data_IF_549366110647
#
_entry.id   IF_549366110647
#
_cell.length_a   1.000
_cell.length_b   1.000
_cell.length_c   1.000
_cell.angle_alpha   90.00
_cell.angle_beta   90.00
_cell.angle_gamma   90.00
#
_symmetry.space_group_name_H-M   'P 1'
#
loop_
_entity.id
_entity.type
_entity.pdbx_description
1 polymer ?
#
# COMPACT_ATOMS: atom_id res chain seq x y z
N UNK A 1 -19.54 19.37 24.32
CA UNK A 1 -19.03 18.47 23.16
C UNK A 1 -18.18 19.40 22.30
N UNK A 2 -16.93 18.92 22.49
CA UNK A 2 -16.18 19.61 21.33
C UNK A 2 -16.55 19.17 20.10
N UNK A 3 -17.00 20.24 19.03
CA UNK A 3 -16.34 20.13 17.51
C UNK A 3 -15.71 19.62 17.06
N UNK A 4 -15.82 18.50 16.58
CA UNK A 4 -14.67 17.83 16.09
C UNK A 4 -14.26 18.74 14.51
N UNK A 5 -13.19 19.70 15.02
CA UNK A 5 -12.65 20.19 13.41
C UNK A 5 -12.69 19.02 12.44
N UNK A 6 -13.74 19.15 11.56
CA UNK A 6 -13.27 18.18 10.11
C UNK A 6 -12.32 19.25 9.41
N UNK A 7 -10.94 18.24 9.72
CA UNK A 7 -10.02 18.97 8.95
C UNK A 7 -10.29 17.95 8.06
N UNK A 8 -10.17 18.82 6.58
CA UNK A 8 -10.70 17.59 5.16
C UNK A 8 -9.33 17.22 4.81
N UNK A 9 -9.30 16.16 4.51
CA UNK A 9 -8.44 14.75 4.32
C UNK A 9 -7.29 15.22 2.90
N UNK A 10 -6.70 16.19 3.50
CA UNK A 10 -5.65 16.40 2.48
C UNK A 10 -4.91 15.88 1.75
N UNK A 11 -4.37 14.94 2.34
CA UNK A 11 -3.45 13.83 1.79
C UNK A 11 -4.16 13.18 1.17
N UNK A 12 -5.55 12.29 1.66
CA UNK A 12 -6.60 11.69 0.69
C UNK A 12 -6.67 12.23 -0.70
N UNK A 13 -7.23 13.72 -0.43
CA UNK A 13 -7.56 14.44 -2.35
C UNK A 13 -5.90 14.15 -2.70
N UNK A 14 -4.38 14.82 -2.12
CA UNK A 14 -3.94 14.71 -2.88
C UNK A 14 -3.33 13.37 -3.54
N UNK A 15 -3.37 12.15 -2.50
CA UNK A 15 -3.10 11.00 -3.41
C UNK A 15 -4.51 10.82 -4.47
N UNK A 16 -5.56 10.83 -4.21
CA UNK A 16 -6.29 10.60 -5.59
C UNK A 16 -5.79 11.58 -6.90
N UNK A 17 -5.73 12.66 -6.35
CA UNK A 17 -5.46 13.49 -7.23
C UNK A 17 -3.56 13.26 -8.75
N UNK A 18 -2.88 12.69 -7.49
CA UNK A 18 -1.44 12.18 -8.24
C UNK A 18 -1.69 10.91 -8.48
N UNK A 19 -2.93 10.01 -8.08
CA UNK A 19 -2.75 9.05 -8.92
C UNK A 19 -3.54 9.45 -10.40
N UNK A 20 -4.60 10.36 -10.16
CA UNK A 20 -5.40 10.58 -11.48
C UNK A 20 -4.88 11.21 -12.78
N UNK A 21 -3.70 12.29 -12.21
CA UNK A 21 -2.95 12.51 -13.42
C UNK A 21 -1.37 12.01 -13.93
N UNK A 22 -0.98 11.13 -12.80
CA UNK A 22 -0.35 10.18 -13.48
C UNK A 22 -1.07 8.92 -14.76
N UNK A 23 -2.32 8.74 -14.15
CA UNK A 23 -2.73 7.35 -15.36
C UNK A 23 -3.04 8.04 -16.33
N UNK A 24 -3.84 9.67 -16.47
CA UNK A 24 -4.06 10.47 -17.47
C UNK A 24 -2.62 10.93 -18.20
N UNK A 25 -1.35 10.64 -17.71
CA UNK A 25 -0.09 11.03 -18.59
C UNK A 25 0.01 8.93 -19.27
N UNK A 26 -0.36 8.29 -18.45
CA UNK A 26 0.00 6.56 -19.31
C UNK A 26 -0.60 6.68 -20.26
N UNK A 27 -2.05 7.22 -20.35
CA UNK A 27 -2.97 7.14 -21.63
C UNK A 27 -2.65 7.46 -22.76
N UNK A 28 -1.64 8.25 -22.39
CA UNK A 28 -1.03 9.15 -23.83
C UNK A 28 -0.32 8.24 -24.39
N UNK A 29 -0.40 7.77 -25.69
CA UNK A 29 0.40 7.68 -26.85
C UNK A 29 1.52 7.16 -26.82
N UNK A 30 2.30 6.29 -26.29
CA UNK A 30 3.70 6.64 -26.32
C UNK A 30 4.35 6.85 -25.12
N UNK A 31 3.83 7.39 -23.89
CA UNK A 31 3.91 7.76 -22.83
C UNK A 31 5.19 7.59 -22.12
N UNK A 32 5.55 5.88 -22.20
CA UNK A 32 6.68 5.73 -21.37
C UNK A 32 6.34 5.22 -19.93
N UNK A 33 4.96 5.99 -19.24
CA UNK A 33 5.09 6.34 -18.16
C UNK A 33 4.53 5.16 -17.15
N UNK A 34 4.29 3.76 -17.52
CA UNK A 34 4.13 2.60 -16.86
C UNK A 34 5.25 1.87 -17.10
N UNK A 35 5.95 2.22 -18.20
CA UNK A 35 7.10 1.22 -18.78
C UNK A 35 8.32 1.68 -17.64
N UNK A 36 8.21 3.17 -17.17
CA UNK A 36 9.12 4.11 -16.51
C UNK A 36 8.68 3.89 -14.76
N UNK A 37 7.69 3.37 -14.03
CA UNK A 37 7.23 3.13 -12.76
C UNK A 37 6.43 1.66 -12.34
N UNK A 38 6.37 1.19 -13.27
CA UNK A 38 5.97 -0.53 -12.71
C UNK A 38 6.87 -1.13 -12.27
N UNK A 39 6.39 -1.89 -11.27
CA UNK A 39 7.91 -2.82 -10.68
C UNK A 39 7.23 -4.49 -10.67
N UNK A 40 8.94 -5.01 -10.95
CA UNK A 40 8.70 -6.47 -11.23
C UNK A 40 10.25 -6.39 -10.47
N UNK A 41 10.34 -7.96 -9.80
CA UNK A 41 10.95 -8.22 -8.97
C UNK A 41 12.18 -8.26 -9.08
N UNK A 42 12.93 -8.75 -10.68
CA UNK A 42 14.39 -8.30 -11.20
C UNK A 42 14.98 -6.81 -11.05
N UNK A 43 14.12 -6.14 -10.71
CA UNK A 43 14.44 -4.60 -10.74
C UNK A 43 14.82 -4.03 -9.72
N UNK A 44 14.57 -4.81 -8.52
CA UNK A 44 14.53 -4.49 -7.08
C UNK A 44 16.38 -4.03 -7.13
N UNK A 45 17.29 -4.64 -7.89
CA UNK A 45 18.51 -4.40 -7.54
C UNK A 45 19.12 -3.02 -8.20
N UNK A 46 18.60 -2.79 -9.41
CA UNK A 46 19.03 -2.04 -10.20
C UNK A 46 17.95 -0.78 -10.26
N UNK A 47 16.39 -0.96 -10.52
CA UNK A 47 15.50 0.28 -9.49
C UNK A 47 14.87 0.21 -8.62
N UNK A 48 15.31 0.23 -7.33
CA UNK A 48 14.51 -0.17 -6.33
C UNK A 48 13.36 0.72 -5.90
N UNK A 49 13.25 2.17 -6.25
CA UNK A 49 12.25 3.29 -6.12
C UNK A 49 10.54 2.59 -6.82
N UNK A 50 11.17 1.52 -7.89
CA UNK A 50 10.05 1.33 -8.67
C UNK A 50 8.79 0.68 -7.47
N UNK A 51 9.31 -0.22 -6.90
CA UNK A 51 8.88 -0.73 -5.25
C UNK A 51 7.76 0.29 -4.81
N UNK A 52 7.93 1.58 -4.80
CA UNK A 52 7.27 2.78 -4.47
C UNK A 52 6.26 3.13 -5.81
N UNK A 53 6.86 3.43 -6.67
CA UNK A 53 6.11 4.07 -7.61
C UNK A 53 5.24 3.58 -8.35
N UNK A 54 5.22 2.15 -8.55
CA UNK A 54 4.37 0.77 -9.00
C UNK A 54 2.61 0.93 -8.41
N UNK A 55 3.22 1.93 -7.30
CA UNK A 55 1.65 2.17 -6.39
C UNK A 55 1.28 3.33 -6.97
N UNK A 56 1.57 4.40 -7.62
CA UNK A 56 0.92 5.08 -8.67
C UNK A 56 0.46 5.05 -10.26
N UNK A 57 1.23 4.39 -10.90
CA UNK A 57 0.59 3.39 -12.06
C UNK A 57 -0.68 2.55 -11.71
N UNK A 58 -1.42 3.01 -13.19
CA UNK A 58 -2.34 1.61 -13.03
C UNK A 58 -2.66 1.14 -14.32
N UNK A 59 -2.66 0.04 -14.92
CA UNK A 59 -3.08 -0.61 -15.99
C UNK A 59 -4.21 0.52 -16.90
N UNK A 60 -3.46 0.98 -18.26
CA UNK A 60 -4.11 2.03 -18.94
C UNK A 60 -5.07 1.14 -19.76
N UNK A 61 -5.10 0.04 -20.26
CA UNK A 61 -6.21 -0.48 -20.70
C UNK A 61 -7.33 -0.86 -20.24
N UNK A 62 -7.50 -0.84 -18.47
CA UNK A 62 -8.80 -0.36 -17.75
C UNK A 62 -8.42 0.45 -16.32
N UNK A 63 -9.75 1.89 -17.36
CA UNK A 63 -10.45 2.64 -16.23
C UNK A 63 -10.85 2.01 -15.33
N UNK A 64 -11.14 1.07 -15.08
CA UNK A 64 -12.07 -0.02 -13.55
C UNK A 64 -10.67 0.34 -12.70
N UNK A 65 -9.50 0.09 -12.88
CA UNK A 65 -8.45 -0.31 -12.08
C UNK A 65 -8.18 0.92 -11.36
N UNK A 66 -8.13 1.96 -12.01
CA UNK A 66 -7.67 3.78 -11.62
C UNK A 66 -9.31 3.66 -10.70
N UNK A 67 -9.77 3.80 -10.95
CA UNK A 67 -11.67 3.83 -10.52
C UNK A 67 -11.70 3.45 -9.26
N UNK A 68 -11.37 1.91 -9.21
CA UNK A 68 -11.29 1.39 -8.20
C UNK A 68 -10.37 1.98 -6.76
N UNK A 69 -9.07 2.10 -7.17
CA UNK A 69 -7.67 2.05 -6.06
C UNK A 69 -8.45 3.51 -5.80
N UNK A 70 -8.72 5.05 -6.48
CA UNK A 70 -9.44 6.58 -5.99
C UNK A 70 -10.37 6.03 -4.99
N UNK A 71 -11.43 5.23 -5.84
CA UNK A 71 -12.70 5.19 -4.42
C UNK A 71 -12.48 4.76 -3.08
N UNK A 72 -11.29 3.73 -3.41
CA UNK A 72 -10.78 2.90 -2.21
C UNK A 72 -10.17 3.83 -0.96
N UNK A 73 -9.35 4.71 -2.15
CA UNK A 73 -8.53 5.70 -1.19
C UNK A 73 -9.22 6.81 -0.63
N UNK A 74 -10.40 7.11 -1.41
CA UNK A 74 -11.36 8.35 -0.96
C UNK A 74 -12.44 7.45 0.21
N UNK A 75 -12.60 6.66 0.37
CA UNK A 75 -13.72 5.88 1.12
C UNK A 75 -12.27 5.68 2.92
N UNK A 76 -11.43 5.16 2.56
CA UNK A 76 -10.79 4.65 3.86
C UNK A 76 -9.90 5.95 4.16
N UNK A 77 -9.30 6.53 3.38
CA UNK A 77 -9.24 8.09 3.49
C UNK A 77 -9.57 9.20 4.69
N UNK A 78 -11.22 8.96 4.26
CA UNK A 78 -11.64 9.67 4.60
C UNK A 78 -12.08 9.35 6.17
N UNK A 79 -11.74 8.71 6.18
CA UNK A 79 -12.28 8.01 8.39
C UNK A 79 -10.35 8.00 8.74
N UNK A 80 -9.54 7.41 8.12
CA UNK A 80 -8.22 7.08 8.66
C UNK A 80 -7.53 8.50 8.56
N UNK A 81 -7.23 9.40 7.74
CA UNK A 81 -6.45 10.49 7.77
C UNK A 81 -7.07 11.25 8.90
N UNK A 82 -8.18 11.92 9.37
CA UNK A 82 -8.73 12.33 10.52
C UNK A 82 -8.70 12.44 11.94
N UNK A 83 -8.36 10.40 11.83
CA UNK A 83 -7.92 10.17 12.73
C UNK A 83 -6.13 10.05 13.30
N UNK A 84 -6.16 9.60 12.19
CA UNK A 84 -4.61 9.41 12.36
C UNK A 84 -3.16 11.12 12.48
N UNK A 85 -4.28 11.82 11.21
CA UNK A 85 -3.22 12.85 11.21
C UNK A 85 -2.62 12.48 9.64
N UNK A 86 -2.02 13.61 8.74
CA UNK A 86 -2.30 13.82 7.55
C UNK A 86 -0.48 12.61 7.63
N UNK A 87 0.41 13.28 8.22
CA UNK A 87 1.55 12.71 7.98
C UNK A 87 1.71 11.04 8.60
N UNK A 88 0.59 11.03 9.65
CA UNK A 88 0.89 9.34 10.05
C UNK A 88 0.11 8.96 8.37
N UNK A 89 -0.69 9.26 8.13
CA UNK A 89 -1.59 8.64 7.19
C UNK A 89 -0.81 8.16 5.52
N UNK A 90 -0.07 9.51 5.58
CA UNK A 90 0.51 9.50 4.48
C UNK A 90 1.60 8.10 4.35
N UNK A 91 2.62 8.23 6.00
CA UNK A 91 3.50 7.13 6.02
C UNK A 91 2.69 5.53 5.90
N UNK A 92 1.74 5.77 6.37
CA UNK A 92 0.95 4.30 6.58
C UNK A 92 0.99 4.00 4.87
N UNK A 93 -0.19 4.90 4.15
CA UNK A 93 0.09 4.35 2.61
C UNK A 93 1.08 4.28 1.64
N UNK A 94 2.32 5.39 1.81
CA UNK A 94 3.55 4.43 1.27
C UNK A 94 4.01 3.21 2.01
N UNK A 95 4.25 3.20 3.22
CA UNK A 95 4.76 1.52 3.76
C UNK A 95 4.26 0.53 3.61
N UNK A 96 2.49 0.64 3.20
CA UNK A 96 1.57 -0.61 2.53
C UNK A 96 2.19 -0.65 1.43
N UNK A 97 2.56 0.09 0.15
CA UNK A 97 2.41 0.33 -1.01
C UNK A 97 3.86 -0.37 -1.14
N UNK A 98 5.12 -0.41 -0.13
CA UNK A 98 6.38 -0.96 -0.52
C UNK A 98 6.48 -2.17 0.38
N UNK A 99 5.50 -2.41 1.23
CA UNK A 99 5.21 -3.61 1.56
C UNK A 99 4.72 -5.14 1.13
N UNK A 100 3.28 -4.87 0.10
CA UNK A 100 3.02 -5.27 -0.89
C UNK A 100 4.11 -5.53 -2.33
N UNK A 101 5.29 -4.86 -2.37
CA UNK A 101 6.07 -4.63 -3.26
C UNK A 101 7.11 -6.08 -2.59
N UNK A 102 7.42 -5.74 -1.14
CA UNK A 102 8.39 -6.73 -0.75
C UNK A 102 7.25 -8.29 -0.51
N UNK A 103 6.38 -8.65 -0.63
CA UNK A 103 5.94 -9.59 -0.92
C UNK A 103 5.67 -10.08 -2.06
N UNK A 104 5.56 -9.32 -3.19
CA UNK A 104 6.05 -9.46 -4.42
C UNK A 104 6.93 -9.86 -5.10
N UNK A 105 7.91 -9.52 -4.45
CA UNK A 105 9.67 -10.21 -4.13
C UNK A 105 10.19 -11.04 -3.82
N UNK A 106 8.82 -11.77 -2.61
CA UNK A 106 9.33 -12.76 -2.19
C UNK A 106 8.19 -13.93 -3.17
N UNK A 107 6.54 -13.70 -3.27
CA UNK A 107 6.07 -14.77 -4.05
C UNK A 107 5.53 -14.92 -4.95
N UNK A 108 5.99 -13.46 -6.16
CA UNK A 108 5.64 -13.53 -7.38
C UNK A 108 6.53 -13.34 -8.37
N UNK A 109 6.41 -13.97 -9.52
CA UNK A 109 6.97 -14.22 -10.61
C UNK A 109 8.32 -13.15 -10.99
N UNK A 110 9.51 -13.44 -11.02
CA UNK A 110 10.84 -12.49 -10.79
C UNK A 110 10.40 -11.32 -12.30
N UNK A 111 9.67 -12.15 -13.54
CA UNK A 111 9.23 -11.20 -14.42
C UNK A 111 8.25 -10.56 -14.58
N UNK A 112 7.26 -10.60 -13.83
CA UNK A 112 5.87 -10.00 -13.95
C UNK A 112 5.40 -8.99 -13.48
N UNK A 113 5.32 -8.01 -14.56
CA UNK A 113 5.39 -6.83 -13.99
C UNK A 113 3.49 -6.46 -13.17
N UNK A 114 4.03 -5.67 -11.96
CA UNK A 114 2.38 -5.33 -10.99
C UNK A 114 2.69 -4.25 -11.07
N UNK A 115 1.44 -3.21 -10.95
CA UNK A 115 1.02 -2.08 -11.14
C UNK A 115 -0.38 -1.84 -10.36
N UNK A 116 -0.08 -0.56 -9.46
CA UNK A 116 -1.59 -0.28 -8.60
C UNK A 116 -1.45 0.21 -7.52
N UNK A 117 -2.40 0.95 -6.86
CA UNK A 117 -2.63 1.56 -5.59
C UNK A 117 -2.99 0.10 -4.29
N UNK A 118 -3.62 -0.95 -5.09
CA UNK A 118 -4.01 -1.88 -4.61
C UNK A 118 -3.33 -2.37 -2.95
N UNK A 119 -2.25 -2.38 -3.15
CA UNK A 119 -0.95 -2.93 -2.05
C UNK A 119 -1.37 -1.77 -0.76
N UNK A 120 -1.73 -0.84 -1.35
CA UNK A 120 -2.22 0.55 -0.36
C UNK A 120 -3.44 0.64 0.06
N UNK A 121 -4.36 0.18 -0.55
CA UNK A 121 -5.69 0.17 -0.02
C UNK A 121 -6.25 -1.23 0.50
N UNK A 122 -5.23 -2.05 0.52
CA UNK A 122 -5.44 -3.64 1.70
C UNK A 122 -4.73 -3.10 2.72
N UNK A 123 -3.65 -2.46 2.64
CA UNK A 123 -3.16 -1.95 4.14
C UNK A 123 -3.90 -0.89 4.66
N UNK A 124 -4.97 -0.02 4.10
CA UNK A 124 -5.96 0.81 4.43
C UNK A 124 -7.22 0.15 5.11
N UNK A 125 -7.46 -1.11 4.53
CA UNK A 125 -8.37 -2.09 5.38
C UNK A 125 -7.50 -2.76 6.46
N UNK A 126 -6.10 -2.95 6.46
CA UNK A 126 -5.54 -3.28 7.66
C UNK A 126 -5.26 -2.74 8.88
N UNK A 127 -5.41 -1.40 8.32
CA UNK A 127 -5.60 -0.17 9.17
C UNK A 127 -6.60 -0.12 10.03
N UNK A 128 -7.44 0.15 9.04
CA UNK A 128 -8.95 0.08 9.65
C UNK A 128 -9.11 -1.43 10.58
N UNK A 129 -9.44 -2.26 10.33
CA UNK A 129 -9.44 -3.48 10.78
C UNK A 129 -8.41 -3.44 12.52
N UNK A 130 -7.15 -2.81 12.46
CA UNK A 130 -6.65 -2.76 13.54
C UNK A 130 -7.04 -1.57 14.54
N UNK A 131 -7.97 -0.56 13.79
CA UNK A 131 -9.07 0.65 14.19
C UNK A 131 -9.91 0.13 15.06
N UNK A 132 -10.85 -0.94 14.47
CA UNK A 132 -11.47 -0.95 14.89
C UNK A 132 -11.59 -2.13 15.89
N UNK A 133 -10.42 -3.01 15.93
CA UNK A 133 -10.30 -3.84 16.90
C UNK A 133 -9.49 -3.35 18.14
N UNK A 134 -9.27 -2.42 18.16
CA UNK A 134 -8.58 -1.15 19.59
C UNK A 134 -9.73 -0.84 20.12
N UNK A 135 -11.26 -0.31 19.48
CA UNK A 135 -12.02 0.33 20.50
C UNK A 135 -12.94 -0.98 20.61
N UNK A 136 -12.92 -2.08 20.17
CA UNK A 136 -13.72 -2.94 20.76
C UNK A 136 -14.96 -3.14 19.72
N UNK A 137 -15.05 -2.63 18.43
CA UNK A 137 -16.12 -2.91 17.46
C UNK A 137 -15.97 -4.02 16.42
N UNK A 138 -16.89 -4.24 15.87
CA UNK A 138 -16.95 -5.29 15.28
C UNK A 138 -16.58 -5.25 13.87
N UNK A 139 -16.10 -6.05 13.28
CA UNK A 139 -14.42 -6.09 12.25
C UNK A 139 -15.03 -6.96 11.35
N UNK A 140 -16.53 -7.81 11.60
CA UNK A 140 -16.72 -8.88 11.04
C UNK A 140 -16.84 -8.71 9.64
N UNK A 141 -17.75 -7.51 9.27
CA UNK A 141 -18.18 -6.82 7.95
C UNK A 141 -16.91 -6.66 7.31
N UNK A 142 -15.72 -6.31 7.74
CA UNK A 142 -14.47 -5.76 6.93
C UNK A 142 -13.55 -6.91 7.14
N UNK A 143 -13.89 -7.85 7.72
CA UNK A 143 -12.78 -9.27 7.73
C UNK A 143 -13.51 -10.10 6.27
N UNK A 144 -14.59 -10.29 6.36
CA UNK A 144 -15.71 -11.01 4.90
C UNK A 144 -14.91 -9.88 3.44
N UNK A 145 -14.94 -8.90 3.95
CA UNK A 145 -14.51 -7.55 2.67
C UNK A 145 -13.36 -8.10 2.49
N UNK A 146 -12.36 -8.30 3.44
CA UNK A 146 -10.60 -8.26 3.27
C UNK A 146 -10.84 -10.25 2.54
N UNK A 147 -11.16 -10.76 3.26
CA UNK A 147 -11.40 -12.41 2.59
C UNK A 147 -11.84 -12.85 0.92
N UNK A 148 -12.75 -11.89 0.59
CA UNK A 148 -13.17 -11.76 -0.48
C UNK A 148 -12.48 -11.27 -1.32
N UNK A 149 -11.64 -9.89 -1.25
CA UNK A 149 -11.19 -9.44 -1.59
C UNK A 149 -9.57 -10.12 -2.15
N UNK A 150 -9.13 -10.62 -1.54
CA UNK A 150 -7.88 -11.89 -1.09
C UNK A 150 -8.27 -12.56 -2.36
N UNK A 151 -9.34 -13.06 -2.05
CA UNK A 151 -9.51 -14.81 -2.78
C UNK A 151 -9.62 -14.41 -4.32
N UNK A 152 -10.48 -12.57 -4.52
CA UNK A 152 -10.34 -12.56 -6.01
C UNK A 152 -8.74 -12.85 -6.38
N UNK A 153 -7.72 -12.66 -5.93
CA UNK A 153 -6.55 -12.48 -6.24
C UNK A 153 -5.90 -13.54 -6.74
N UNK A 154 -6.74 -14.78 -6.16
CA UNK A 154 -5.93 -16.15 -6.46
C UNK A 154 -6.91 -16.70 -7.79
N UNK A 155 -8.18 -15.98 -7.79
CA UNK A 155 -8.98 -16.64 -9.44
C UNK A 155 -8.60 -15.87 -10.48
N UNK A 156 -8.08 -14.50 -10.53
CA UNK A 156 -7.16 -13.63 -11.86
C UNK A 156 -6.03 -13.36 -11.61
N UNK A 157 -5.33 -13.79 -12.48
CA UNK A 157 -4.04 -13.98 -12.44
C UNK A 157 -3.51 -12.48 -13.08
N UNK A 158 -4.18 -11.64 -13.08
CA UNK A 158 -3.88 -9.99 -13.45
C UNK A 158 -3.50 -9.34 -12.40
N UNK A 159 -3.96 -10.28 -11.52
CA UNK A 159 -4.17 -9.96 -9.43
C UNK A 159 -3.39 -9.98 -8.87
N UNK A 160 -2.14 -8.95 -8.33
CA UNK A 160 -1.37 -9.84 -7.33
C UNK A 160 -2.18 -9.70 -5.96
N UNK A 161 -1.99 -10.83 -6.00
CA UNK A 161 -2.83 -11.21 -4.50
C UNK A 161 -1.37 -11.03 -3.31
N UNK A 162 0.00 -11.48 -4.15
CA UNK A 162 1.27 -11.28 -2.95
C UNK A 162 0.91 -10.07 -2.65
N UNK A 163 0.99 -9.05 -3.71
CA UNK A 163 1.12 -7.26 -3.24
C UNK A 163 -0.16 -7.06 -2.21
N UNK A 164 -1.42 -7.28 -2.73
CA UNK A 164 -2.79 -7.42 -1.24
C UNK A 164 -2.38 -7.83 -0.19
N UNK A 165 -1.53 -9.17 0.10
CA UNK A 165 -1.26 -9.73 1.50
C UNK A 165 0.17 -8.99 2.05
N UNK A 166 0.95 -8.30 1.23
CA UNK A 166 2.29 -7.37 1.90
C UNK A 166 1.66 -6.37 2.19
N UNK A 167 0.77 -5.46 1.56
CA UNK A 167 0.35 -4.64 1.85
C UNK A 167 -1.02 -4.23 3.23
N UNK A 168 -1.45 -5.20 3.35
CA UNK A 168 -2.76 -5.38 4.34
C UNK A 168 -1.43 -5.76 5.43
N UNK A 169 -0.62 -6.71 5.37
CA UNK A 169 -0.17 -6.89 6.68
C UNK A 169 1.02 -5.58 7.34
N UNK A 170 1.54 -4.88 5.87
CA UNK A 170 2.54 -3.53 6.34
C UNK A 170 1.66 -2.72 7.15
N UNK A 171 0.54 -2.42 6.74
CA UNK A 171 -1.23 -1.41 6.92
C UNK A 171 -0.85 -2.34 8.39
N UNK A 172 -1.43 -3.34 8.99
CA UNK A 172 -1.50 -3.77 10.44
C UNK A 172 -0.76 -3.40 11.20
N UNK A 173 0.64 -3.21 10.81
CA UNK A 173 1.80 -2.94 12.05
C UNK A 173 1.63 -2.07 11.74
N UNK A 174 1.87 -0.94 10.62
CA UNK A 174 2.21 0.53 10.90
C UNK A 174 0.97 0.94 12.20
N UNK A 175 -0.33 0.50 11.93
CA UNK A 175 -1.88 0.95 12.69
C UNK A 175 -1.46 0.41 13.49
N UNK A 176 -1.00 -0.89 14.29
CA UNK A 176 -0.37 -1.18 14.95
C UNK A 176 0.36 -0.71 16.57
N UNK A 177 1.31 -0.36 15.97
CA UNK A 177 2.18 0.45 16.37
C UNK A 177 1.75 2.27 16.69
N UNK A 178 1.34 2.62 16.14
CA UNK A 178 0.59 3.65 16.25
C UNK A 178 -0.63 3.45 17.34
N UNK A 179 -1.35 2.30 17.22
CA UNK A 179 -2.53 2.29 18.51
C UNK A 179 -1.82 1.85 19.70
N UNK A 180 -0.81 1.02 19.66
CA UNK A 180 -0.25 0.81 20.96
C UNK A 180 0.89 1.88 21.53
N UNK A 181 1.09 2.96 21.02
CA UNK A 181 1.83 4.23 21.50
C UNK A 181 1.00 5.55 21.39
N UNK A 182 -0.15 5.34 21.43
CA UNK A 182 -1.21 6.69 20.73
C UNK A 182 -0.89 7.78 22.44
N UNK A 183 -0.20 6.93 23.60
CA UNK A 183 0.35 8.19 24.69
C UNK A 183 1.44 8.11 24.54
N UNK A 184 2.30 8.06 23.93
CA UNK A 184 3.93 8.29 23.98
C UNK A 184 4.26 9.02 23.05
N UNK A 185 5.46 9.80 23.10
CA UNK A 185 6.21 11.00 22.60
C UNK A 185 5.60 10.88 21.04
N UNK A 186 5.79 11.59 20.02
CA UNK A 186 6.07 11.82 18.71
C UNK A 186 7.20 11.02 18.22
N UNK A 187 8.27 10.96 19.09
CA UNK A 187 9.74 10.44 18.50
C UNK A 187 9.66 9.40 18.90
N UNK A 188 9.26 8.36 19.84
CA UNK A 188 9.03 6.89 19.98
C UNK A 188 8.10 6.72 18.93
N UNK A 189 6.80 7.33 18.36
CA UNK A 189 6.10 6.57 17.29
C UNK A 189 6.57 6.37 16.10
N UNK A 190 7.60 7.77 15.88
CA UNK A 190 8.16 7.57 14.71
C UNK A 190 9.39 6.51 15.06
N UNK A 191 9.86 6.19 16.23
CA UNK A 191 11.19 5.24 16.31
C UNK A 191 10.26 3.80 15.55
N UNK A 192 9.65 3.45 16.29
CA UNK A 192 8.42 2.64 15.72
C UNK A 192 8.06 1.89 14.51
N UNK A 193 7.54 3.33 14.10
CA UNK A 193 7.25 3.13 12.69
C UNK A 193 8.67 2.75 11.61
N UNK A 194 9.73 3.57 12.15
CA UNK A 194 10.97 3.43 11.64
C UNK A 194 11.12 1.51 11.64
N UNK A 195 11.67 1.24 12.67
CA UNK A 195 11.58 -0.13 13.09
C UNK A 195 10.77 -1.12 12.38
N UNK A 196 9.42 -0.36 12.00
CA UNK A 196 8.67 -1.57 11.13
C UNK A 196 9.11 -1.43 9.36
N UNK A 197 9.72 -0.54 9.09
CA UNK A 197 10.44 0.50 8.06
C UNK A 197 11.76 -0.65 7.61
N UNK A 198 12.45 -0.76 8.54
CA UNK A 198 13.74 -1.58 8.91
C UNK A 198 13.36 -2.88 8.28
N UNK A 199 12.13 -3.80 9.49
CA UNK A 199 11.94 -5.03 8.88
C UNK A 199 11.67 -5.40 7.78
N UNK A 200 10.81 -4.77 7.22
CA UNK A 200 10.35 -4.29 5.65
C UNK A 200 11.76 -4.18 4.86
N UNK A 201 12.58 -3.04 4.84
CA UNK A 201 13.90 -3.01 4.30
C UNK A 201 14.68 -4.68 4.81
N UNK A 202 14.81 -5.49 5.11
CA UNK A 202 15.52 -6.47 5.82
C UNK A 202 14.89 -7.45 5.05
N UNK A 203 13.69 -7.59 5.48
CA UNK A 203 12.89 -8.76 4.28
C UNK A 203 13.09 -8.24 2.49
N UNK A 204 13.09 -7.14 1.99
CA UNK A 204 13.64 -7.46 0.86
C UNK A 204 15.50 -7.58 0.76
N UNK A 205 16.18 -7.00 1.20
CA UNK A 205 17.50 -7.46 1.35
C UNK A 205 18.10 -8.75 1.56
N UNK A 206 17.23 -9.65 1.90
CA UNK A 206 16.84 -10.97 2.06
C UNK A 206 15.92 -11.78 1.11
N UNK A 207 15.31 -10.55 0.14
CA UNK A 207 14.51 -11.60 -0.73
C UNK A 207 15.61 -11.17 -1.76
N UNK A 208 16.23 -10.31 -2.44
CA UNK A 208 17.21 -10.46 -3.41
C UNK A 208 18.22 -11.40 -3.28
N UNK A 209 18.64 -11.50 -1.82
CA UNK A 209 19.96 -12.79 -1.96
C UNK A 209 19.22 -13.64 -2.12
N UNK A 210 18.55 -14.45 -1.63
CA UNK A 210 18.03 -15.62 -1.51
C UNK A 210 17.12 -16.15 -2.60
N UNK A 211 16.05 -15.06 -3.44
CA UNK A 211 15.49 -15.19 -4.61
C UNK A 211 16.09 -14.82 -5.54
N UNK A 212 16.91 -14.09 -6.37
CA UNK A 212 17.06 -13.10 -6.70
C UNK A 212 18.80 -13.79 -7.22
N UNK A 213 19.50 -14.03 -5.98
CA UNK A 213 20.87 -13.85 -5.89
C UNK A 213 21.39 -15.20 -7.27
N UNK A 214 20.63 -16.62 -6.80
CA UNK A 214 20.51 -17.97 -7.64
C UNK A 214 20.45 -17.50 -9.16
N UNK A 215 19.48 -16.65 -9.53
CA UNK A 215 19.03 -16.50 -11.21
C UNK A 215 20.45 -15.82 -11.55
N UNK A 216 21.43 -14.94 -10.72
CA UNK A 216 22.55 -14.64 -11.34
C UNK A 216 23.98 -14.93 -11.23
N UNK A 217 24.10 -15.83 -10.82
CA UNK A 217 25.19 -17.20 -10.42
C UNK A 217 25.53 -18.27 -11.46
#
# INVERSE_FOLDING_TARGET
MARLKSSQPKVTVWLISINLLIWLAQVIPGSGVTNALLYAPLLTTIEPWRMLTAGFVHSPDSPWHILINIYSIYIFGRVIEPMLGPARFLALYLISIVGGSAMVLWLGSPVTPVVGASGAFFGLMGAYFIMLRTIGDNSGQLLALIAVNLAFGFFFPSISWQGHLGGLLAGMAVTAVYARTRYKSALTQKIQVLGVLIVIIALIVAGVIFRLGPMFS
#
